data_IF_914187377014
#
_entry.id   IF_914187377014
#
_cell.length_a   1.000
_cell.length_b   1.000
_cell.length_c   1.000
_cell.angle_alpha   90.00
_cell.angle_beta   90.00
_cell.angle_gamma   90.00
#
_symmetry.space_group_name_H-M   'P 1'
#
loop_
_entity.id
_entity.type
_entity.pdbx_description
1 polymer ?
#
# COMPACT_ATOMS: atom_id res chain seq x y z
N UNK A 1 -12.07 2.38 -36.04
CA UNK A 1 -11.20 3.62 -34.97
C UNK A 1 -11.29 2.43 -33.72
N UNK A 2 -10.26 2.71 -32.72
CA UNK A 2 -10.30 2.45 -32.01
C UNK A 2 -11.44 2.61 -30.77
N UNK A 3 -11.60 1.98 -29.78
CA UNK A 3 -12.58 2.44 -28.81
C UNK A 3 -12.52 3.79 -28.28
N UNK A 4 -10.79 3.95 -27.84
CA UNK A 4 -10.49 5.91 -26.94
C UNK A 4 -10.88 6.84 -28.06
N UNK A 5 -10.30 6.49 -29.38
CA UNK A 5 -10.87 7.34 -30.64
C UNK A 5 -11.64 7.40 -30.69
N UNK A 6 -12.93 6.30 -30.93
CA UNK A 6 -13.93 6.57 -31.29
C UNK A 6 -15.13 7.61 -30.06
N UNK A 7 -14.72 7.52 -29.04
CA UNK A 7 -15.43 8.29 -27.79
C UNK A 7 -14.83 9.65 -27.84
N UNK A 8 -13.46 9.73 -28.15
CA UNK A 8 -12.87 11.15 -27.80
C UNK A 8 -13.20 11.83 -29.02
N UNK A 9 -13.78 11.24 -30.42
CA UNK A 9 -14.13 12.16 -31.74
C UNK A 9 -15.73 12.27 -31.32
N UNK A 10 -16.07 11.49 -30.43
CA UNK A 10 -17.83 11.47 -29.81
C UNK A 10 -18.73 10.70 -30.67
N UNK A 11 -18.35 9.96 -31.51
CA UNK A 11 -19.09 9.02 -32.55
C UNK A 11 -18.93 7.60 -31.64
N UNK A 12 -19.27 6.82 -30.90
CA UNK A 12 -18.60 5.69 -30.73
C UNK A 12 -20.19 5.34 -30.75
N UNK A 13 -20.30 3.97 -31.27
CA UNK A 13 -20.75 2.90 -31.26
C UNK A 13 -21.25 2.33 -30.03
N UNK A 14 -22.50 2.02 -29.92
CA UNK A 14 -23.14 1.21 -28.87
C UNK A 14 -21.97 -0.10 -28.14
N UNK A 15 -21.33 -1.00 -28.88
CA UNK A 15 -20.06 -1.59 -28.64
C UNK A 15 -19.27 -1.11 -28.14
N UNK A 16 -18.74 0.08 -28.61
CA UNK A 16 -17.34 1.00 -28.13
C UNK A 16 -17.66 1.71 -26.98
N UNK A 17 -18.86 1.11 -26.43
CA UNK A 17 -19.61 1.93 -25.29
C UNK A 17 -19.62 1.34 -24.06
N UNK A 18 -19.77 -0.07 -24.45
CA UNK A 18 -19.64 -0.68 -23.40
C UNK A 18 -18.22 -1.38 -23.65
N UNK A 19 -17.48 -1.61 -24.10
CA UNK A 19 -15.74 -1.94 -24.67
C UNK A 19 -15.15 -0.93 -23.67
N UNK A 20 -15.46 0.38 -23.29
CA UNK A 20 -14.51 1.38 -23.19
C UNK A 20 -14.46 0.65 -21.51
N UNK A 21 -15.43 0.82 -21.14
CA UNK A 21 -15.47 0.40 -19.18
C UNK A 21 -15.24 -1.19 -19.22
N UNK A 22 -16.10 -2.11 -19.99
CA UNK A 22 -16.19 -3.44 -19.24
C UNK A 22 -15.23 -4.52 -20.38
N UNK A 23 -14.77 -4.02 -21.84
CA UNK A 23 -14.24 -5.11 -22.80
C UNK A 23 -15.50 -5.75 -23.12
N UNK A 24 -16.41 -5.58 -23.32
CA UNK A 24 -17.36 -6.78 -23.82
C UNK A 24 -17.28 -8.01 -24.58
N UNK A 25 -16.60 -7.83 -25.44
CA UNK A 25 -16.03 -7.97 -26.67
C UNK A 25 -14.69 -9.10 -26.38
N UNK A 26 -14.64 -10.31 -26.56
CA UNK A 26 -13.13 -11.05 -26.65
C UNK A 26 -12.53 -9.91 -27.65
N UNK A 27 -11.18 -9.34 -27.34
CA UNK A 27 -10.13 -8.49 -27.96
C UNK A 27 -9.13 -8.08 -27.75
N UNK A 28 -8.77 -6.75 -28.00
CA UNK A 28 -7.68 -6.01 -27.58
C UNK A 28 -7.77 -5.10 -26.87
N UNK A 29 -8.76 -4.93 -25.94
CA UNK A 29 -9.37 -4.04 -25.27
C UNK A 29 -9.41 -4.72 -24.03
N UNK A 30 -8.98 -4.67 -22.80
CA UNK A 30 -9.51 -5.02 -21.52
C UNK A 30 -10.08 -3.69 -20.96
N UNK A 31 -10.53 -2.81 -21.43
CA UNK A 31 -11.58 -1.32 -21.06
C UNK A 31 -10.49 -1.05 -19.72
N UNK A 32 -11.47 0.09 -19.21
CA UNK A 32 -11.00 0.26 -18.10
C UNK A 32 -11.08 -0.20 -16.70
N UNK A 33 -11.89 -1.17 -16.28
CA UNK A 33 -11.82 -1.80 -15.40
C UNK A 33 -10.98 -2.47 -15.32
N UNK A 34 -10.28 -3.48 -16.07
CA UNK A 34 -9.15 -4.14 -16.59
C UNK A 34 -8.09 -3.34 -15.79
N UNK A 35 -7.67 -1.99 -16.02
CA UNK A 35 -6.70 -1.10 -16.06
C UNK A 35 -6.95 -0.71 -14.35
N UNK A 36 -8.23 -0.74 -14.01
CA UNK A 36 -8.19 0.19 -12.88
C UNK A 36 -8.09 -1.41 -11.55
N UNK A 37 -8.42 -2.14 -12.16
CA UNK A 37 -8.15 -3.43 -11.87
C UNK A 37 -6.62 -3.79 -11.62
N UNK A 38 -5.52 -3.41 -11.94
CA UNK A 38 -3.98 -3.62 -12.31
C UNK A 38 -3.47 -2.68 -11.21
N UNK A 39 -4.13 -1.25 -12.01
CA UNK A 39 -3.70 -0.33 -10.33
C UNK A 39 -4.04 -0.51 -9.21
N UNK A 40 -4.93 -1.06 -8.88
CA UNK A 40 -5.55 -1.91 -7.59
C UNK A 40 -4.67 -2.31 -6.64
N UNK A 41 -4.33 -3.42 -7.42
CA UNK A 41 -3.38 -4.32 -7.10
C UNK A 41 -1.72 -3.66 -7.22
N UNK A 42 -1.48 -2.97 -8.33
CA UNK A 42 -0.34 -2.46 -8.02
C UNK A 42 0.08 -1.58 -6.64
N UNK A 43 -1.13 -0.66 -6.56
CA UNK A 43 -1.48 0.00 -5.23
C UNK A 43 -0.88 -0.97 -3.54
N UNK A 44 -1.52 -1.88 -3.75
CA UNK A 44 -1.87 -3.22 -3.09
C UNK A 44 -0.17 -3.29 -2.67
N UNK A 45 0.50 -3.49 -3.70
CA UNK A 45 1.90 -3.91 -3.66
C UNK A 45 2.77 -2.99 -3.01
N UNK A 46 2.35 -1.64 -3.67
CA UNK A 46 3.28 -0.72 -3.00
C UNK A 46 3.26 -0.51 -1.47
N UNK A 47 1.85 -0.57 -0.86
CA UNK A 47 1.73 -0.30 0.38
C UNK A 47 2.41 -1.59 1.31
N UNK A 48 2.16 -2.71 0.85
CA UNK A 48 3.11 -3.65 1.40
C UNK A 48 4.56 -3.46 1.20
N UNK A 49 5.26 -2.57 0.11
CA UNK A 49 6.55 -2.81 0.25
C UNK A 49 6.98 -1.33 1.02
N UNK A 50 5.73 -0.42 1.11
CA UNK A 50 6.12 0.67 2.12
C UNK A 50 6.47 0.20 3.47
N UNK A 51 5.31 -0.96 3.99
CA UNK A 51 5.67 -1.39 4.58
C UNK A 51 6.63 -1.95 5.23
N UNK A 52 7.24 -2.74 4.23
CA UNK A 52 8.13 -3.34 4.35
C UNK A 52 10.32 -2.44 4.54
N UNK A 53 10.20 -1.36 3.84
CA UNK A 53 11.07 -0.20 4.15
C UNK A 53 11.22 0.25 5.50
N UNK A 54 10.51 0.25 5.99
CA UNK A 54 10.39 0.51 7.32
C UNK A 54 11.70 -0.71 8.37
N UNK A 55 10.81 -2.19 8.05
CA UNK A 55 11.33 -3.08 8.60
C UNK A 55 13.07 -3.65 7.83
N UNK A 56 13.14 -3.07 6.91
CA UNK A 56 14.29 -3.20 6.35
C UNK A 56 15.49 -2.19 6.69
N UNK A 57 15.44 -1.08 6.94
CA UNK A 57 16.11 -0.55 7.39
C UNK A 57 16.71 -0.61 8.89
N UNK A 58 15.45 -1.52 10.05
CA UNK A 58 15.61 -1.59 11.10
C UNK A 58 16.60 -2.78 11.42
N UNK A 59 16.55 -3.85 10.09
CA UNK A 59 17.34 -4.39 10.05
C UNK A 59 18.92 -4.63 9.46
N UNK A 60 19.46 -3.48 8.69
CA UNK A 60 19.89 -3.28 7.90
C UNK A 60 21.13 -2.08 8.07
N UNK A 61 20.82 -0.71 8.54
CA UNK A 61 21.17 0.27 9.28
C UNK A 61 22.25 -0.12 10.25
N UNK A 62 21.59 -1.05 11.52
CA UNK A 62 22.50 -1.04 12.74
C UNK A 62 23.66 -2.09 12.95
N UNK A 63 23.61 -1.76 12.26
CA UNK A 63 25.31 -2.87 12.06
C UNK A 63 26.70 -2.38 12.00
N UNK A 64 28.11 -2.73 13.14
CA UNK A 64 29.02 -2.59 13.19
C UNK A 64 30.05 -2.21 12.42
N UNK A 65 29.82 -2.25 10.74
CA UNK A 65 30.14 -1.93 9.87
C UNK A 65 30.19 -0.60 9.45
N UNK A 66 28.64 0.35 9.87
CA UNK A 66 27.96 1.45 9.50
C UNK A 66 28.94 2.00 10.49
N UNK A 67 28.90 1.61 12.02
CA UNK A 67 29.25 2.47 12.84
C UNK A 67 30.77 2.83 12.87
N UNK A 68 31.42 1.78 12.68
CA UNK A 68 33.00 2.06 12.57
C UNK A 68 33.41 2.70 11.39
N UNK A 69 32.09 3.17 10.43
CA UNK A 69 33.02 3.80 9.13
C UNK A 69 32.19 5.25 9.53
N UNK A 70 31.67 5.41 10.57
CA UNK A 70 30.70 7.08 10.73
C UNK A 70 29.40 6.77 9.82
N UNK A 71 29.12 6.70 9.29
CA UNK A 71 27.76 6.07 8.87
C UNK A 71 26.72 6.05 9.44
N UNK A 72 26.77 5.44 10.30
CA UNK A 72 25.97 5.86 12.00
C UNK A 72 27.00 6.48 13.29
N UNK A 73 26.74 7.48 14.13
CA UNK A 73 27.39 7.90 15.03
C UNK A 73 26.14 7.54 16.40
N UNK A 74 26.58 7.20 17.68
CA UNK A 74 25.90 7.21 18.90
C UNK A 74 26.66 8.31 19.27
N UNK A 75 25.10 8.89 19.68
CA UNK A 75 25.59 10.35 20.36
C UNK A 75 25.10 10.45 21.89
N UNK A 76 24.18 9.91 22.34
CA UNK A 76 24.01 9.41 23.44
C UNK A 76 23.27 7.69 24.09
N UNK A 77 23.19 7.32 24.84
CA UNK A 77 22.86 6.37 25.62
C UNK A 77 24.07 4.84 25.57
N UNK A 78 23.35 3.71 25.75
CA UNK A 78 24.25 2.47 25.62
C UNK A 78 23.99 1.70 25.00
N UNK A 79 24.29 1.21 23.99
CA UNK A 79 24.37 -0.16 23.01
C UNK A 79 24.05 -1.40 23.82
N UNK A 80 23.12 -2.00 23.37
CA UNK A 80 22.45 -3.26 23.97
C UNK A 80 23.34 -3.94 24.11
N UNK A 81 24.31 -4.33 24.82
CA UNK A 81 25.33 -5.46 25.58
C UNK A 81 27.02 -4.92 24.89
N UNK A 82 26.75 -3.07 24.53
CA UNK A 82 27.91 -3.04 23.51
C UNK A 82 27.67 -3.13 21.58
N UNK A 83 26.62 -3.88 21.55
CA UNK A 83 26.38 -4.33 20.56
C UNK A 83 25.54 -3.39 19.55
N UNK A 84 25.46 -2.49 18.63
CA UNK A 84 24.24 -1.77 17.96
C UNK A 84 23.95 -2.81 17.04
N UNK A 85 24.21 -3.98 16.76
CA UNK A 85 23.35 -5.29 16.11
C UNK A 85 21.98 -5.64 16.91
N UNK A 86 21.78 -5.40 18.10
CA UNK A 86 20.88 -5.61 19.01
C UNK A 86 20.09 -4.69 19.28
N UNK A 87 20.19 -3.11 18.20
CA UNK A 87 19.42 -2.13 18.70
C UNK A 87 18.00 -2.06 18.81
N UNK A 88 17.50 -2.86 18.16
CA UNK A 88 15.95 -3.22 18.05
C UNK A 88 15.27 -4.33 18.28
N UNK A 89 16.27 -5.28 19.07
CA UNK A 89 16.07 -6.72 19.51
C UNK A 89 15.59 -5.98 20.74
N UNK A 90 14.11 -6.92 21.38
CA UNK A 90 13.64 -7.10 22.36
C UNK A 90 13.94 -6.41 23.66
N UNK A 91 14.18 -5.73 24.71
CA UNK A 91 14.67 -5.49 26.17
C UNK A 91 14.02 -6.50 26.82
N UNK A 92 14.85 -7.39 27.58
CA UNK A 92 14.25 -8.28 28.67
C UNK A 92 13.78 -8.21 30.03
N UNK A 93 13.93 -6.02 30.16
CA UNK A 93 13.17 -5.34 31.03
C UNK A 93 12.26 -4.36 30.96
N UNK A 94 13.09 -3.31 30.35
CA UNK A 94 11.73 -2.25 30.18
C UNK A 94 11.92 -1.71 28.72
N UNK A 95 10.59 -1.33 28.04
CA UNK A 95 10.73 -0.80 26.60
C UNK A 95 12.02 -0.02 26.30
N UNK A 96 12.15 -0.07 25.25
CA UNK A 96 13.72 0.67 24.56
C UNK A 96 13.10 2.08 23.69
N UNK A 97 12.87 2.89 23.62
CA UNK A 97 12.92 3.99 23.04
C UNK A 97 14.33 4.68 22.52
N UNK A 98 14.20 4.45 21.00
CA UNK A 98 15.59 5.21 20.46
C UNK A 98 15.44 5.89 19.37
N UNK A 99 16.05 7.47 19.43
CA UNK A 99 15.57 8.52 18.84
C UNK A 99 17.04 8.05 17.53
N UNK A 100 16.39 8.34 16.53
CA UNK A 100 17.43 8.51 15.15
C UNK A 100 16.77 9.52 14.39
N UNK A 101 18.60 10.24 14.10
CA UNK A 101 18.18 11.63 13.60
C UNK A 101 19.09 10.87 12.27
N UNK A 102 18.42 12.02 10.54
CA UNK A 102 18.19 11.43 9.31
C UNK A 102 18.86 12.50 9.11
N UNK A 103 20.18 12.56 8.55
CA UNK A 103 20.83 13.80 8.17
C UNK A 103 21.25 13.71 6.45
N UNK A 104 21.07 14.55 5.69
CA UNK A 104 21.71 14.47 4.38
C UNK A 104 20.46 14.34 3.12
N UNK A 105 19.78 13.81 3.95
CA UNK A 105 18.91 13.30 2.55
C UNK A 105 18.74 14.70 1.48
N UNK A 106 18.74 14.18 0.05
CA UNK A 106 18.59 15.34 -0.50
C UNK A 106 17.24 15.78 -1.47
N UNK A 107 16.65 14.87 -0.77
CA UNK A 107 14.69 15.19 -0.98
C UNK A 107 13.87 16.22 -0.47
N UNK A 108 12.65 17.03 -0.88
CA UNK A 108 12.61 18.24 -0.45
C UNK A 108 12.25 17.45 1.16
N UNK A 109 12.16 16.49 1.75
CA UNK A 109 11.65 16.31 3.21
C UNK A 109 12.64 16.84 4.51
N UNK A 110 14.18 17.11 3.69
CA UNK A 110 15.03 17.72 4.42
C UNK A 110 15.81 16.78 5.77
N UNK A 111 16.34 17.29 6.96
CA UNK A 111 16.62 16.17 7.81
C UNK A 111 15.37 15.76 8.67
N UNK A 112 15.63 14.58 9.27
CA UNK A 112 14.03 14.23 10.09
C UNK A 112 15.09 13.28 11.63
N UNK A 113 13.63 13.38 11.89
CA UNK A 113 13.66 12.65 13.37
C UNK A 113 13.16 11.83 13.54
N UNK A 114 13.06 10.44 13.82
CA UNK A 114 12.57 9.30 14.30
C UNK A 114 12.79 8.76 15.50
N UNK A 115 11.60 8.20 16.34
CA UNK A 115 11.36 7.66 17.47
C UNK A 115 10.89 6.33 17.10
N UNK A 116 11.35 5.15 17.84
CA UNK A 116 11.69 4.05 17.48
C UNK A 116 11.15 3.20 19.16
N UNK A 117 10.25 3.07 19.83
CA UNK A 117 10.14 2.32 20.84
C UNK A 117 9.49 0.74 20.67
N UNK A 118 10.94 0.05 21.09
CA UNK A 118 10.56 -1.40 20.66
C UNK A 118 10.15 -2.05 22.86
N UNK A 119 9.25 -2.44 22.40
CA UNK A 119 8.27 -3.34 23.80
C UNK A 119 9.09 -4.22 24.50
N UNK A 120 9.25 -4.38 25.51
CA UNK A 120 9.72 -5.16 26.51
C UNK A 120 8.91 -6.56 26.35
N UNK A 121 10.03 -7.77 26.83
CA UNK A 121 9.82 -8.85 26.79
C UNK A 121 8.33 -9.02 27.66
N UNK A 122 8.53 -8.78 28.88
CA UNK A 122 7.33 -8.48 29.74
C UNK A 122 5.53 -7.94 29.17
N UNK A 123 5.92 -6.58 28.27
CA UNK A 123 4.81 -6.03 27.22
C UNK A 123 4.15 -6.76 26.17
N UNK A 124 5.49 -7.53 25.42
CA UNK A 124 5.14 -8.74 24.46
C UNK A 124 4.31 -9.90 24.76
N UNK A 125 4.70 -10.27 25.90
CA UNK A 125 4.05 -11.32 26.73
C UNK A 125 2.84 -11.24 27.22
N UNK A 126 2.48 -9.94 27.66
CA UNK A 126 1.26 -9.75 28.13
C UNK A 126 0.35 -9.36 27.00
N UNK A 127 0.47 -8.96 25.70
CA UNK A 127 0.22 -8.82 24.64
C UNK A 127 -0.15 -9.51 23.30
N UNK A 128 0.44 -10.96 23.90
CA UNK A 128 0.65 -12.07 23.07
C UNK A 128 1.53 -12.04 22.02
N UNK A 129 2.17 -11.16 21.99
CA UNK A 129 3.67 -10.88 20.83
C UNK A 129 4.70 -11.05 21.20
N UNK A 130 5.54 -12.09 20.33
CA UNK A 130 6.74 -12.14 20.06
C UNK A 130 7.90 -10.65 20.01
N UNK A 131 7.24 -9.47 19.38
CA UNK A 131 7.84 -8.34 19.24
C UNK A 131 6.82 -7.59 19.20
N UNK A 132 7.42 -6.43 19.37
CA UNK A 132 6.02 -5.05 18.81
C UNK A 132 7.52 -3.87 18.75
N UNK A 133 6.85 -3.19 18.22
CA UNK A 133 7.51 -1.62 18.17
C UNK A 133 6.68 -0.30 17.33
N UNK A 134 6.68 0.82 18.31
CA UNK A 134 6.12 1.80 17.42
C UNK A 134 7.06 2.79 17.15
N UNK A 135 7.12 3.32 16.26
CA UNK A 135 7.83 3.92 15.31
C UNK A 135 6.71 5.53 15.00
N UNK A 136 6.94 6.50 15.17
CA UNK A 136 6.72 7.74 15.28
C UNK A 136 7.66 8.80 14.68
N UNK A 137 7.26 9.62 13.29
CA UNK A 137 8.32 10.35 12.54
C UNK A 137 7.58 11.77 12.84
N UNK A 138 9.16 12.45 13.31
CA UNK A 138 8.79 13.74 13.97
C UNK A 138 9.54 14.90 12.55
N UNK A 139 8.63 16.17 12.29
CA UNK A 139 9.67 16.89 11.56
C UNK A 139 10.24 17.99 12.43
N UNK A 140 10.75 18.90 12.04
CA UNK A 140 11.49 20.05 12.44
C UNK A 140 10.22 20.99 12.95
N UNK A 141 9.55 21.22 12.14
CA UNK A 141 8.90 22.65 11.72
C UNK A 141 7.47 22.46 12.62
N UNK A 142 7.00 21.18 12.96
CA UNK A 142 5.91 20.87 13.66
C UNK A 142 5.55 20.48 14.40
N UNK A 143 5.32 20.92 16.02
CA UNK A 143 6.20 20.26 17.44
C UNK A 143 5.67 18.81 17.71
N UNK A 144 4.88 17.77 16.72
CA UNK A 144 4.11 17.03 17.29
C UNK A 144 4.22 15.81 15.44
N UNK A 145 4.05 14.55 15.84
CA UNK A 145 4.44 13.21 15.12
C UNK A 145 3.31 13.67 13.56
N UNK A 146 3.49 12.87 12.79
CA UNK A 146 2.88 12.96 11.72
C UNK A 146 2.16 11.58 11.02
N UNK A 147 3.22 10.61 11.43
CA UNK A 147 3.18 9.57 11.05
C UNK A 147 3.53 8.18 11.94
N UNK A 148 3.03 7.60 12.49
CA UNK A 148 2.94 6.12 13.34
C UNK A 148 3.16 4.90 12.38
N UNK A 149 4.15 4.11 12.63
CA UNK A 149 4.28 2.64 11.74
C UNK A 149 4.14 2.32 13.61
N UNK A 150 3.07 0.82 13.06
CA UNK A 150 3.30 0.07 14.21
C UNK A 150 3.25 -1.65 13.75
N UNK A 151 4.58 -2.18 14.41
CA UNK A 151 4.87 -3.56 13.66
C UNK A 151 4.76 -4.45 15.21
N UNK A 152 3.98 -5.26 14.71
CA UNK A 152 3.74 -6.37 15.58
C UNK A 152 4.09 -7.90 14.92
N UNK A 153 4.60 -8.99 15.70
CA UNK A 153 4.61 -10.02 15.59
C UNK A 153 4.59 -10.91 16.83
N UNK A 154 2.87 -11.71 16.64
CA UNK A 154 2.20 -12.47 17.40
C UNK A 154 2.96 -13.43 17.68
N UNK A 155 1.88 -14.18 18.72
CA UNK A 155 2.99 -15.56 19.09
C UNK A 155 2.28 -16.90 18.33
N UNK A 156 1.21 -16.91 17.44
CA UNK A 156 0.71 -17.34 16.31
C UNK A 156 1.50 -17.65 15.05
N UNK A 157 2.25 -16.51 14.94
CA UNK A 157 3.02 -16.01 14.13
C UNK A 157 2.68 -15.00 12.86
N UNK A 158 1.77 -14.41 13.21
CA UNK A 158 0.83 -13.33 12.52
C UNK A 158 2.29 -12.31 12.44
N UNK A 159 2.62 -11.90 11.43
CA UNK A 159 3.38 -10.28 11.55
C UNK A 159 2.39 -9.34 10.48
N UNK A 160 2.29 -8.06 11.32
CA UNK A 160 1.19 -6.56 11.11
C UNK A 160 2.27 -5.88 11.04
N UNK A 161 1.46 -4.45 10.29
CA UNK A 161 2.22 -3.89 10.08
C UNK A 161 1.15 -2.72 10.00
N UNK A 162 0.82 -1.54 10.83
CA UNK A 162 0.46 -0.99 10.11
C UNK A 162 0.61 0.85 10.11
N UNK A 163 0.65 1.30 9.59
CA UNK A 163 0.73 2.62 9.08
C UNK A 163 -0.79 3.60 8.99
N UNK A 164 -0.32 5.13 9.64
CA UNK A 164 -1.27 5.79 10.48
C UNK A 164 -0.56 7.21 10.49
N UNK A 165 -1.77 8.17 9.37
CA UNK A 165 -0.70 9.69 9.69
C UNK A 165 -1.65 10.32 8.97
N UNK A 166 -1.11 11.82 8.71
CA UNK A 166 -1.38 12.78 8.29
C UNK A 166 -0.60 13.24 6.65
N UNK A 167 -1.20 12.32 5.21
CA UNK A 167 -0.23 12.90 4.19
C UNK A 167 0.02 14.05 3.67
N UNK A 168 0.85 14.80 2.89
CA UNK A 168 1.74 16.01 3.05
C UNK A 168 -0.04 17.20 2.63
N UNK A 169 -0.85 16.14 1.79
CA UNK A 169 -1.78 17.50 0.77
C UNK A 169 -3.22 16.75 1.98
N UNK A 170 -2.78 17.15 3.39
CA UNK A 170 -3.84 16.48 4.48
C UNK A 170 -5.03 15.94 4.28
N UNK A 171 -5.56 15.43 5.36
CA UNK A 171 -6.56 14.39 5.80
C UNK A 171 -5.70 13.08 6.78
N UNK A 172 -6.46 11.60 7.00
CA UNK A 172 -5.74 11.05 7.38
C UNK A 172 -6.09 9.95 6.70
N UNK A 173 -4.48 8.99 6.50
CA UNK A 173 -4.78 7.47 5.86
C UNK A 173 -4.28 6.91 6.93
N UNK A 174 -5.17 5.16 6.84
CA UNK A 174 -4.64 3.78 7.48
C UNK A 174 -4.40 3.14 6.57
N UNK A 175 -3.49 2.33 6.80
CA UNK A 175 -2.62 1.43 6.13
C UNK A 175 -2.40 -0.12 6.85
N UNK A 176 -3.40 -1.28 6.99
CA UNK A 176 -2.93 -2.05 7.92
C UNK A 176 -2.38 -3.46 6.36
N UNK A 177 -1.47 -4.11 6.85
CA UNK A 177 -0.84 -5.41 6.66
C UNK A 177 -0.58 -6.34 7.03
N UNK A 178 -0.98 -7.66 7.05
CA UNK A 178 -0.82 -8.38 7.77
C UNK A 178 -0.54 -9.97 7.42
N UNK A 179 -0.30 -11.02 8.11
CA UNK A 179 0.17 -11.95 7.14
C UNK A 179 0.95 -13.08 7.68
N UNK A 180 1.17 -14.57 8.02
CA UNK A 180 2.43 -15.27 8.54
C UNK A 180 3.91 -15.05 7.62
N UNK A 181 4.80 -15.27 8.52
CA UNK A 181 6.19 -14.88 8.12
C UNK A 181 6.50 -16.13 8.19
N UNK A 182 7.46 -16.85 7.07
CA UNK A 182 7.99 -18.39 7.71
C UNK A 182 9.41 -18.00 7.23
N UNK A 183 10.52 -18.92 8.35
CA UNK A 183 12.08 -18.55 8.16
C UNK A 183 12.19 -19.52 7.10
N UNK A 184 12.82 -18.51 5.76
CA UNK A 184 13.39 -19.12 4.99
C UNK A 184 15.34 -19.31 4.91
N UNK A 185 15.98 -19.90 5.54
CA UNK A 185 17.05 -20.18 6.30
C UNK A 185 16.96 -18.55 6.96
N UNK A 186 18.35 -18.02 6.89
CA UNK A 186 18.31 -16.64 7.95
C UNK A 186 17.81 -15.43 7.61
N UNK A 187 16.63 -15.51 6.53
CA UNK A 187 15.58 -14.45 6.16
C UNK A 187 14.71 -15.07 6.96
N UNK A 188 13.57 -14.10 7.21
CA UNK A 188 11.89 -14.16 7.33
C UNK A 188 11.12 -13.88 5.19
N UNK A 189 10.24 -14.43 5.52
CA UNK A 189 9.62 -14.29 4.43
C UNK A 189 8.05 -14.24 4.03
N UNK A 190 7.49 -13.65 3.78
CA UNK A 190 5.74 -14.59 3.72
C UNK A 190 5.56 -15.98 3.30
N UNK A 191 4.75 -16.56 3.89
CA UNK A 191 4.52 -17.56 3.66
C UNK A 191 3.42 -17.82 2.46
N UNK A 192 3.39 -18.36 1.26
CA UNK A 192 2.68 -18.75 0.19
C UNK A 192 2.00 -18.82 0.46
N UNK A 193 1.93 -20.49 1.19
CA UNK A 193 0.81 -21.09 1.82
C UNK A 193 -0.31 -20.48 2.49
N UNK A 194 -0.19 -19.27 3.23
CA UNK A 194 -1.27 -18.49 4.05
C UNK A 194 -1.53 -17.41 2.95
N UNK A 195 -2.92 -16.24 3.45
CA UNK A 195 -3.00 -15.45 3.25
C UNK A 195 -2.52 -14.37 3.95
N UNK A 196 -1.75 -13.25 2.86
CA UNK A 196 -2.20 -11.65 3.01
C UNK A 196 -3.29 -10.84 3.17
N UNK A 197 -3.93 -10.46 4.25
CA UNK A 197 -4.92 -8.94 4.00
C UNK A 197 -3.58 -7.59 3.94
N UNK A 198 -4.49 -6.58 2.94
CA UNK A 198 -3.73 -5.31 2.96
C UNK A 198 -5.56 -4.63 3.51
N UNK A 199 -5.34 -3.83 4.11
CA UNK A 199 -6.57 -3.16 4.45
C UNK A 199 -6.22 -1.22 4.39
N UNK A 200 -6.49 -0.53 3.54
CA UNK A 200 -6.12 0.49 3.61
C UNK A 200 -7.64 1.35 3.75
N UNK A 201 -7.63 2.85 4.29
CA UNK A 201 -8.63 3.66 4.50
C UNK A 201 -7.82 5.05 4.20
N UNK A 202 -8.32 6.02 3.86
CA UNK A 202 -8.18 7.24 3.66
C UNK A 202 -9.74 8.55 3.94
N UNK A 203 -9.22 9.26 4.63
CA UNK A 203 -10.20 10.61 4.94
C UNK A 203 -9.77 11.59 5.02
N UNK A 204 -10.41 12.59 4.00
CA UNK A 204 -9.89 14.43 4.53
C UNK A 204 -11.46 15.12 4.36
N UNK A 205 -11.85 16.10 4.44
CA UNK A 205 -12.76 17.08 4.53
C UNK A 205 -14.10 16.71 3.53
N UNK A 206 -13.82 15.99 2.42
CA UNK A 206 -14.65 15.70 0.91
C UNK A 206 -14.78 14.29 0.94
N UNK A 207 -13.63 13.75 1.01
CA UNK A 207 -13.31 12.62 0.66
C UNK A 207 -13.32 11.31 1.28
N UNK A 208 -13.28 10.38 1.28
CA UNK A 208 -13.17 8.79 1.63
C UNK A 208 -13.12 7.65 0.84
N UNK A 209 -12.16 7.23 1.32
CA UNK A 209 -11.49 5.87 0.48
C UNK A 209 -11.26 4.25 1.52
N UNK A 210 -11.99 3.52 1.00
CA UNK A 210 -11.27 2.29 2.29
C UNK A 210 -11.38 1.11 0.97
N UNK A 211 -10.05 0.16 0.97
CA UNK A 211 -9.52 -0.94 1.09
C UNK A 211 -9.04 -2.10 1.43
N UNK A 212 -9.82 -3.49 0.80
CA UNK A 212 -9.62 -4.81 1.48
C UNK A 212 -8.71 -5.79 0.46
N UNK A 213 -7.97 -6.12 0.61
CA UNK A 213 -6.79 -6.73 -0.54
C UNK A 213 -6.45 -8.05 0.26
N UNK A 214 -6.60 -8.89 -0.64
CA UNK A 214 -6.15 -10.59 0.09
C UNK A 214 -5.73 -11.36 -0.62
N UNK A 215 -4.28 -11.75 -0.38
CA UNK A 215 -3.33 -12.08 -1.90
C UNK A 215 -2.98 -13.75 -0.99
N UNK A 216 -3.63 -14.53 -1.91
CA UNK A 216 -3.20 -16.22 -1.36
C UNK A 216 -2.51 -16.87 -3.20
N UNK A 217 -3.60 -17.45 -3.33
CA UNK A 217 -3.33 -17.92 -4.72
C UNK A 217 -4.01 -16.67 -5.93
N UNK A 218 -5.03 -16.44 -5.61
CA UNK A 218 -5.52 -15.57 -6.28
C UNK A 218 -5.03 -13.87 -5.35
N UNK A 219 -5.25 -12.71 -6.25
CA UNK A 219 -5.64 -11.10 -5.14
C UNK A 219 -7.29 -10.84 -5.34
N UNK A 220 -7.91 -10.94 -4.30
CA UNK A 220 -9.02 -10.39 -3.72
C UNK A 220 -9.27 -8.47 -3.91
N UNK A 221 -9.51 -7.87 -4.35
CA UNK A 221 -9.62 -6.40 -4.03
C UNK A 221 -11.09 -6.28 -4.06
N UNK A 222 -11.82 -5.19 -2.83
CA UNK A 222 -12.91 -4.70 -2.63
C UNK A 222 -12.22 -3.42 -2.25
N UNK A 223 -12.60 -2.06 -2.96
CA UNK A 223 -12.72 -0.69 -2.70
C UNK A 223 -14.16 -0.11 -2.57
N UNK A 224 -13.95 0.99 -1.75
CA UNK A 224 -15.62 1.82 -1.39
C UNK A 224 -14.91 3.32 -0.96
N UNK A 225 -15.16 3.75 -2.25
CA UNK A 225 -14.69 5.25 -2.13
C UNK A 225 -15.89 6.07 -2.48
N UNK A 226 -16.09 7.53 -2.09
CA UNK A 226 -16.80 8.57 -1.98
C UNK A 226 -15.91 10.36 -1.85
N UNK A 227 -15.93 10.54 -3.57
CA UNK A 227 -14.47 11.41 -3.87
C UNK A 227 -15.95 12.32 -4.31
N UNK A 228 -15.89 13.65 -3.74
CA UNK A 228 -17.25 14.53 -4.05
C UNK A 228 -18.30 13.66 -3.86
N UNK A 229 -19.53 13.93 -5.24
CA UNK A 229 -20.69 13.59 -5.08
C UNK A 229 -20.52 12.29 -5.48
N UNK A 230 -19.52 11.67 -6.02
CA UNK A 230 -19.42 10.21 -6.28
C UNK A 230 -18.95 9.43 -5.67
N UNK A 231 -19.90 8.47 -5.62
CA UNK A 231 -19.93 7.24 -4.60
C UNK A 231 -19.33 5.48 -5.79
N UNK A 232 -18.51 5.00 -5.58
CA UNK A 232 -17.90 4.29 -5.87
C UNK A 232 -17.95 2.67 -5.31
N UNK A 233 -17.74 1.63 -5.60
CA UNK A 233 -17.74 0.67 -5.24
C UNK A 233 -16.97 -0.96 -6.84
N UNK A 234 -16.27 -1.13 -6.28
CA UNK A 234 -16.02 -1.88 -6.97
C UNK A 234 -15.44 -3.30 -6.40
N UNK A 235 -15.13 -4.56 -7.12
CA UNK A 235 -14.60 -5.65 -6.59
C UNK A 235 -14.07 -6.48 -7.89
N UNK A 236 -13.02 -7.21 -7.75
CA UNK A 236 -11.75 -8.04 -8.45
C UNK A 236 -11.55 -8.81 -7.58
N UNK A 237 -11.33 -9.83 -8.91
CA UNK A 237 -10.47 -11.12 -8.56
C UNK A 237 -9.49 -11.41 -9.30
N UNK A 238 -8.36 -11.50 -9.33
CA UNK A 238 -7.03 -11.92 -10.04
C UNK A 238 -6.19 -13.26 -10.10
N UNK A 239 -5.82 -13.72 -10.88
CA UNK A 239 -4.76 -14.72 -10.57
C UNK A 239 -3.38 -14.11 -11.54
N UNK A 240 -2.43 -14.54 -10.62
CA UNK A 240 -1.23 -13.87 -10.43
C UNK A 240 0.04 -15.38 -10.75
N UNK A 241 1.12 -14.70 -10.96
CA UNK A 241 2.35 -15.64 -11.12
C UNK A 241 3.41 -14.56 -10.51
N UNK A 242 4.80 -15.17 -10.46
CA UNK A 242 5.61 -14.36 -9.49
C UNK A 242 5.46 -14.83 -8.03
N UNK A 243 6.31 -14.24 -7.16
CA UNK A 243 6.65 -14.76 -5.76
C UNK A 243 7.25 -13.44 -5.20
N UNK A 244 7.01 -12.63 -5.79
CA UNK A 244 7.97 -11.04 -5.02
C UNK A 244 7.18 -9.89 -6.22
N UNK A 245 7.35 -8.41 -5.82
CA UNK A 245 6.64 -7.53 -6.26
C UNK A 245 7.96 -7.02 -7.64
N UNK A 246 8.79 -7.72 -7.86
CA UNK A 246 9.56 -7.51 -8.86
C UNK A 246 9.42 -8.36 -10.11
N UNK A 247 8.50 -9.68 -9.89
CA UNK A 247 8.26 -10.79 -11.23
C UNK A 247 6.79 -11.27 -11.01
N UNK A 248 5.87 -10.39 -9.95
CA UNK A 248 4.45 -10.33 -9.93
C UNK A 248 3.93 -10.18 -11.62
N UNK A 249 3.17 -10.96 -12.31
CA UNK A 249 2.68 -10.82 -13.55
C UNK A 249 1.20 -11.32 -12.96
N UNK A 250 0.24 -10.30 -13.79
CA UNK A 250 -1.38 -10.34 -13.95
C UNK A 250 -1.75 -11.73 -14.68
N UNK A 251 -2.48 -12.54 -14.78
CA UNK A 251 -2.52 -13.81 -15.51
C UNK A 251 -4.03 -13.50 -15.95
N UNK A 252 -5.29 -13.08 -15.34
CA UNK A 252 -5.92 -12.73 -15.37
C UNK A 252 -6.68 -12.51 -14.51
N UNK A 253 -8.24 -12.39 -14.44
CA UNK A 253 -9.00 -11.55 -13.97
C UNK A 253 -10.12 -11.14 -14.20
N UNK A 254 -11.08 -10.71 -13.46
CA UNK A 254 -12.32 -10.24 -13.41
C UNK A 254 -12.72 -9.13 -12.84
N UNK A 255 -13.62 -8.15 -12.70
CA UNK A 255 -13.90 -6.85 -11.82
C UNK A 255 -15.48 -6.70 -12.05
N UNK A 256 -15.84 -6.28 -11.49
CA UNK A 256 -16.96 -5.37 -11.33
C UNK A 256 -17.23 -4.00 -10.82
N UNK A 257 -18.01 -2.90 -10.74
CA UNK A 257 -18.26 -1.79 -10.70
C UNK A 257 -19.49 -1.02 -10.66
N UNK A 258 -19.67 -0.16 -9.79
CA UNK A 258 -20.87 0.56 -8.98
C UNK A 258 -20.62 1.52 -9.03
N UNK A 259 -21.49 2.62 -9.27
CA UNK A 259 -21.77 4.16 -8.32
C UNK A 259 -22.68 4.33 -8.79
N UNK A 260 -22.86 5.37 -7.52
CA UNK A 260 -24.26 6.36 -7.21
C UNK A 260 -25.03 6.65 -8.50
N UNK A 261 -24.30 7.11 -9.36
CA UNK A 261 -25.37 7.51 -10.55
C UNK A 261 -25.83 6.90 -12.02
N UNK A 262 -26.01 5.42 -11.18
CA UNK A 262 -26.36 4.07 -11.97
C UNK A 262 -25.40 3.97 -12.87
N UNK A 263 -24.08 3.91 -12.99
CA UNK A 263 -23.39 3.40 -14.01
C UNK A 263 -22.96 2.50 -13.20
N UNK A 264 -23.05 0.59 -13.92
CA UNK A 264 -22.43 -0.26 -13.40
C UNK A 264 -21.76 -0.52 -14.93
N UNK A 265 -20.95 -1.43 -14.39
CA UNK A 265 -19.65 -2.15 -15.51
C UNK A 265 -19.21 -3.75 -14.56
N UNK A 266 -19.01 -4.82 -15.30
CA UNK A 266 -18.69 -5.81 -15.33
C UNK A 266 -17.56 -6.39 -15.89
N UNK A 267 -16.40 -7.16 -16.15
CA UNK A 267 -15.47 -7.71 -17.04
C UNK A 267 -14.52 -8.38 -16.90
N UNK A 268 -14.05 -9.16 -17.96
CA UNK A 268 -12.54 -10.01 -17.72
C UNK A 268 -11.91 -9.83 -18.34
N UNK A 269 -10.54 -10.28 -18.03
CA UNK A 269 -9.60 -9.92 -19.15
C UNK A 269 -7.93 -10.73 -18.41
N UNK A 270 -7.52 -10.71 -19.44
CA UNK A 270 -6.22 -12.18 -19.48
C UNK A 270 -5.49 -11.79 -20.50
N UNK A 271 -3.71 -12.30 -19.86
CA UNK A 271 -2.99 -12.00 -20.43
C UNK A 271 -2.10 -12.95 -21.57
N UNK A 272 -2.41 -12.14 -22.84
CA UNK A 272 -2.34 -12.64 -24.15
C UNK A 272 -0.65 -12.14 -24.63
N UNK A 273 0.12 -12.60 -24.41
CA UNK A 273 1.77 -12.54 -25.16
C UNK A 273 2.16 -11.67 -25.10
N UNK A 274 1.56 -10.54 -25.13
CA UNK A 274 1.98 -9.04 -25.02
C UNK A 274 1.10 -7.83 -24.69
N UNK A 275 -0.25 -8.38 -24.44
CA UNK A 275 -1.11 -7.31 -23.59
C UNK A 275 -2.09 -7.81 -22.90
N UNK A 276 -3.03 -7.39 -22.05
CA UNK A 276 -3.78 -7.86 -21.50
C UNK A 276 -5.58 -7.37 -22.36
N UNK A 277 -6.30 -8.57 -23.09
CA UNK A 277 -7.05 -8.76 -23.76
C UNK A 277 -8.01 -8.75 -23.01
N UNK A 278 -9.87 -7.90 -23.39
CA UNK A 278 -11.04 -8.47 -23.13
C UNK A 278 -10.93 -9.72 -23.26
N UNK A 279 -11.56 -10.85 -21.89
CA UNK A 279 -11.46 -12.35 -22.02
C UNK A 279 -12.95 -12.63 -21.67
N UNK A 280 -14.31 -11.87 -22.12
CA UNK A 280 -15.78 -12.37 -21.82
C UNK A 280 -15.81 -13.60 -21.29
N UNK A 281 -15.19 -14.91 -21.73
CA UNK A 281 -15.65 -15.76 -21.43
C UNK A 281 -14.58 -16.30 -20.07
N UNK A 282 -13.53 -15.68 -19.84
CA UNK A 282 -13.14 -16.21 -18.51
C UNK A 282 -13.85 -16.59 -17.09
N UNK A 283 -13.53 -17.95 -16.80
CA UNK A 283 -14.10 -18.75 -15.78
C UNK A 283 -14.46 -17.20 -14.12
N UNK A 284 -13.47 -16.44 -14.41
CA UNK A 284 -13.49 -15.67 -13.05
C UNK A 284 -14.63 -14.32 -13.18
N UNK A 285 -15.10 -14.76 -14.38
CA UNK A 285 -16.46 -13.65 -14.49
C UNK A 285 -17.65 -13.94 -14.22
N UNK A 286 -18.15 -15.45 -13.70
CA UNK A 286 -19.46 -15.08 -13.07
C UNK A 286 -19.69 -15.00 -11.68
N UNK A 287 -17.74 -15.31 -11.00
CA UNK A 287 -17.52 -14.96 -9.27
C UNK A 287 -17.41 -13.26 -9.16
N UNK A 288 -17.83 -12.60 -10.27
CA UNK A 288 -17.77 -11.19 -9.97
C UNK A 288 -19.16 -10.70 -10.65
N UNK A 289 -19.57 -11.17 -11.66
CA UNK A 289 -21.07 -10.54 -12.15
C UNK A 289 -22.11 -11.14 -10.89
N UNK A 290 -22.26 -11.83 -10.26
CA UNK A 290 -22.80 -12.42 -9.42
C UNK A 290 -23.04 -11.92 -7.80
N UNK A 291 -21.45 -11.14 -7.72
CA UNK A 291 -21.57 -10.27 -6.69
C UNK A 291 -22.67 -9.20 -5.95
N UNK A 292 -23.24 -9.37 -5.09
CA UNK A 292 -23.88 -7.88 -4.09
C UNK A 292 -23.39 -7.72 -3.49
N UNK A 293 -22.99 -5.59 -3.82
CA UNK A 293 -22.88 -4.98 -3.08
C UNK A 293 -23.70 -4.63 -2.20
N UNK A 294 -24.90 -5.07 -1.94
CA UNK A 294 -25.76 -4.62 -0.79
C UNK A 294 -25.87 -5.91 0.21
N UNK A 295 -25.53 -7.21 -0.62
CA UNK A 295 -25.24 -8.28 0.90
C UNK A 295 -23.70 -8.22 1.61
N UNK A 296 -22.63 -7.65 1.04
CA UNK A 296 -21.38 -7.50 1.88
C UNK A 296 -21.41 -6.27 2.53
N UNK A 297 -21.00 -6.40 3.84
CA UNK A 297 -20.95 -5.71 5.07
C UNK A 297 -19.84 -4.70 4.68
N UNK A 298 -18.59 -4.91 3.70
CA UNK A 298 -17.61 -4.00 3.38
C UNK A 298 -18.39 -2.61 2.65
N UNK A 299 -19.41 -2.79 2.22
CA UNK A 299 -20.12 -1.49 1.28
C UNK A 299 -21.29 -1.27 2.22
N UNK A 300 -20.73 -1.19 3.29
CA UNK A 300 -22.16 -0.81 4.05
C UNK A 300 -22.22 0.67 4.51
N UNK A 301 -20.74 1.02 5.06
CA UNK A 301 -20.23 2.52 5.44
C UNK A 301 -18.98 2.83 5.01
N UNK A 302 -18.67 3.77 4.86
CA UNK A 302 -17.25 4.39 4.61
C UNK A 302 -16.88 4.77 6.26
N UNK A 303 -15.13 4.13 6.17
CA UNK A 303 -15.07 4.43 7.83
C UNK A 303 -14.88 5.62 8.37
N UNK A 304 -15.19 6.22 9.69
CA UNK A 304 -14.51 7.25 9.97
C UNK A 304 -13.40 7.43 10.61
N UNK A 305 -12.28 7.98 9.99
CA UNK A 305 -10.98 7.72 10.95
C UNK A 305 -10.85 8.81 11.78
N UNK A 306 -10.36 8.05 12.99
CA UNK A 306 -9.72 9.28 13.66
C UNK A 306 -8.32 8.96 14.28
N UNK A 307 -7.23 10.37 14.07
CA UNK A 307 -6.05 10.07 14.23
C UNK A 307 -5.78 10.36 15.64
N UNK A 308 -5.50 9.29 16.74
CA UNK A 308 -5.01 9.97 17.95
C UNK A 308 -3.72 9.41 17.83
N UNK A 309 -2.76 10.45 18.62
CA UNK A 309 -1.21 10.74 18.72
C UNK A 309 -1.04 11.22 19.90
N UNK A 310 -1.68 10.92 21.08
CA UNK A 310 -1.66 11.51 22.02
C UNK A 310 -0.78 11.12 22.77
N UNK A 311 -0.37 9.77 22.46
CA UNK A 311 0.46 9.58 22.92
C UNK A 311 2.14 9.25 22.84
N UNK A 312 2.24 10.15 21.66
CA UNK A 312 3.67 10.23 21.38
C UNK A 312 3.89 11.68 20.81
N UNK A 313 5.23 11.39 21.45
CA UNK A 313 6.57 12.81 21.94
C UNK A 313 7.05 12.98 20.78
N UNK A 314 7.47 14.43 20.13
CA UNK A 314 8.84 14.57 19.14
C UNK A 314 9.95 15.16 20.24
N UNK A 315 9.42 15.27 21.52
CA UNK A 315 10.57 15.45 22.52
C UNK A 315 10.53 14.67 23.61
N UNK A 316 10.37 13.54 23.85
CA UNK A 316 10.48 12.52 24.21
C UNK A 316 12.10 11.89 24.54
N UNK A 317 12.49 11.75 25.57
CA UNK A 317 14.03 11.40 26.04
C UNK A 317 13.66 10.33 25.97
N UNK A 318 14.78 9.99 24.71
CA UNK A 318 15.04 8.61 24.09
C UNK A 318 16.14 7.97 25.70
N UNK A 319 16.13 6.69 25.27
CA UNK A 319 17.20 5.94 26.17
C UNK A 319 18.46 5.69 24.84
N UNK A 320 18.48 6.05 23.80
CA UNK A 320 19.38 6.38 22.80
C UNK A 320 19.32 6.43 21.46
N UNK A 321 20.25 7.46 21.37
CA UNK A 321 19.80 8.38 20.41
C UNK A 321 21.70 7.86 19.20
N UNK A 322 20.66 7.88 18.11
CA UNK A 322 21.66 7.54 16.81
C UNK A 322 21.15 8.65 16.03
N UNK A 323 22.58 8.93 14.97
CA UNK A 323 22.59 10.02 14.08
C UNK A 323 23.04 9.09 12.86
N UNK A 324 21.71 8.82 11.21
CA UNK A 324 22.46 8.13 10.59
C UNK A 324 23.21 9.57 9.36
N UNK A 325 24.31 9.53 8.96
CA UNK A 325 24.35 10.28 7.96
C UNK A 325 23.73 9.95 6.30
N UNK A 326 23.04 9.92 5.66
CA UNK A 326 22.53 9.42 4.43
C UNK A 326 22.88 10.09 3.22
N UNK A 327 24.39 10.96 3.52
CA UNK A 327 25.20 11.05 2.01
C UNK A 327 26.60 10.09 2.28
N UNK A 328 26.70 9.30 3.27
CA UNK A 328 27.45 8.25 3.72
C UNK A 328 27.24 7.06 2.64
N UNK A 329 28.12 6.49 1.63
CA UNK A 329 28.04 5.09 0.51
C UNK A 329 27.83 3.88 1.44
N UNK A 330 27.39 4.09 2.28
CA UNK A 330 27.10 2.73 3.48
C UNK A 330 25.88 2.66 3.53
N UNK A 331 25.06 3.69 3.90
CA UNK A 331 23.73 4.08 3.91
C UNK A 331 23.15 4.44 2.84
N UNK A 332 23.78 4.79 1.90
CA UNK A 332 23.47 4.61 0.49
C UNK A 332 23.02 3.46 0.01
N UNK A 333 24.00 2.35 0.10
CA UNK A 333 23.47 0.96 -0.25
C UNK A 333 22.76 0.37 0.73
N UNK A 334 22.66 1.18 2.36
CA UNK A 334 21.11 0.77 2.50
C UNK A 334 20.10 1.00 2.33
N UNK A 335 19.69 2.12 1.76
CA UNK A 335 18.74 3.03 0.95
C UNK A 335 17.98 2.41 -0.16
N UNK A 336 19.51 1.98 -1.57
CA UNK A 336 18.89 1.60 -2.38
C UNK A 336 18.50 -0.04 -2.52
N UNK A 337 18.85 -0.47 -1.05
CA UNK A 337 18.21 -1.79 -0.63
C UNK A 337 17.12 -1.75 -0.51
N UNK A 338 16.80 -1.06 0.41
CA UNK A 338 15.47 -0.79 1.00
C UNK A 338 13.95 -0.05 0.43
N UNK A 339 14.81 0.68 -0.60
CA UNK A 339 13.65 1.86 -1.97
C UNK A 339 13.97 1.15 -3.17
N UNK A 340 14.63 -0.06 -3.37
CA UNK A 340 14.91 -1.12 -4.37
C UNK A 340 13.59 -1.00 -5.86
N UNK A 341 12.48 -1.10 -4.55
CA UNK A 341 10.76 -1.83 -5.22
C UNK A 341 9.93 -0.27 -5.00
N UNK A 342 10.46 0.84 -5.34
CA UNK A 342 9.62 2.11 -4.90
C UNK A 342 8.36 1.68 -6.28
N UNK A 343 7.29 1.21 -6.18
CA UNK A 343 6.31 1.53 -6.74
C UNK A 343 5.82 2.98 -7.38
N UNK A 344 6.45 4.34 -7.47
CA UNK A 344 5.58 5.20 -7.69
C UNK A 344 4.80 5.34 -8.57
N UNK A 345 4.27 6.61 -8.23
CA UNK A 345 2.77 6.38 -8.96
C UNK A 345 2.04 5.44 -9.82
N UNK A 346 0.89 4.59 -9.17
CA UNK A 346 0.40 3.63 -9.87
C UNK A 346 -0.77 4.33 -10.30
N UNK A 347 -0.93 5.47 -10.37
CA UNK A 347 -2.03 6.22 -11.01
C UNK A 347 -2.68 6.04 -12.89
N UNK A 348 -1.47 4.92 -13.30
CA UNK A 348 -1.56 4.96 -15.13
C UNK A 348 -2.21 5.00 -15.84
N UNK A 349 -3.81 4.35 -15.20
CA UNK A 349 -4.76 4.49 -16.25
C UNK A 349 -5.08 5.88 -16.93
N UNK A 350 -5.23 7.03 -16.15
CA UNK A 350 -5.40 7.98 -16.32
C UNK A 350 -4.68 9.07 -17.04
N UNK A 351 -2.79 9.10 -17.44
CA UNK A 351 -1.76 9.86 -17.35
C UNK A 351 -2.09 9.95 -19.04
N UNK A 352 -2.53 9.08 -19.91
CA UNK A 352 -2.40 9.35 -21.06
C UNK A 352 -3.91 10.36 -21.43
N UNK A 353 -3.59 11.36 -21.82
CA UNK A 353 -4.64 12.51 -22.46
C UNK A 353 -5.76 12.09 -23.51
N UNK A 354 -5.31 11.12 -24.22
CA UNK A 354 -6.66 10.52 -25.33
C UNK A 354 -7.37 9.67 -24.36
N UNK A 355 -7.37 8.77 -22.90
CA UNK A 355 -7.60 8.45 -22.21
C UNK A 355 -8.83 9.31 -21.20
N UNK A 356 -8.13 10.19 -20.93
CA UNK A 356 -8.73 11.25 -19.89
C UNK A 356 -9.62 12.11 -20.78
N UNK A 357 -9.34 12.10 -21.71
CA UNK A 357 -10.20 12.79 -22.90
C UNK A 357 -11.53 12.18 -23.12
N UNK A 358 -11.31 10.82 -23.73
CA UNK A 358 -12.26 9.47 -23.81
C UNK A 358 -13.25 9.43 -22.66
N UNK A 359 -12.49 9.27 -21.31
CA UNK A 359 -13.26 9.41 -20.31
C UNK A 359 -14.46 10.84 -19.63
N UNK A 360 -13.89 11.73 -20.35
CA UNK A 360 -14.67 12.76 -20.21
C UNK A 360 -15.83 12.89 -21.21
N UNK A 361 -15.75 12.48 -22.06
CA UNK A 361 -16.69 12.56 -23.27
C UNK A 361 -17.65 11.69 -23.24
N UNK A 362 -17.05 10.70 -22.34
CA UNK A 362 -18.09 8.98 -22.37
C UNK A 362 -19.76 9.61 -21.55
N UNK A 363 -19.88 10.39 -20.81
CA UNK A 363 -21.08 10.62 -20.28
C UNK A 363 -21.47 10.82 -21.00
N UNK A 364 -21.18 12.22 -21.96
CA UNK A 364 -21.76 12.92 -22.83
C UNK A 364 -22.46 11.99 -24.33
N UNK A 365 -21.34 10.79 -24.78
CA UNK A 365 -22.18 10.23 -26.09
C UNK A 365 -22.15 8.82 -25.85
N UNK A 366 -22.04 8.43 -24.32
CA UNK A 366 -22.69 6.76 -24.60
C UNK A 366 -23.62 6.78 -23.26
N UNK A 367 -24.34 7.99 -22.41
CA UNK A 367 -25.48 8.00 -21.57
C UNK A 367 -25.95 8.74 -21.65
N UNK A 368 -25.62 9.25 -22.94
CA UNK A 368 -27.12 10.76 -23.47
C UNK A 368 -28.38 10.27 -23.48
N UNK A 369 -29.40 10.48 -23.27
CA UNK A 369 -30.88 9.85 -23.71
C UNK A 369 -30.46 9.96 -25.37
N UNK A 370 -31.52 9.42 -26.28
CA UNK A 370 -31.32 8.87 -27.60
C UNK A 370 -32.58 10.23 -27.92
N UNK A 371 -32.24 11.33 -28.56
CA UNK A 371 -32.02 13.10 -29.41
C UNK A 371 -33.55 12.08 -30.34
#
# INVERSE_FOLDING_TARGET
EGVVDAIASGNPDQIQCGDFFAGQRDGQSGGMGACHMAEGVGYAFNDLLRSQTTLCYMQRFPKKKNLKAGAATLISGDLPSGNIEKLFVTPSDQARVVKVNITGLDNAGGDGRIFIRVSSAAENSANGNQYEAKIWHCDEVREGPRELNHLEASDDGVFTIENFGEPPNGGTFRSIVSGNLVSTGTALAWNPKKSRNISNSFQNSSDRFKAEIQIQNQIISKTFDRFRDRTNKHYTIATYSGSDVTNVRFLSGAYKGQANDGFNFSGATEYRDSFYASAPQNSLRDSVVDFDFAEDAFFDSLEDLSLDLSGYDCSAVPDIEITLDMTHALLQKVQSKCEASDFGNMHFCHETTEIRSAEQNFKAVCQAPPN
#
